data_IF_038638840308
#
_entry.id   IF_038638840308
#
_cell.length_a   1.000
_cell.length_b   1.000
_cell.length_c   1.000
_cell.angle_alpha   90.00
_cell.angle_beta   90.00
_cell.angle_gamma   90.00
#
_symmetry.space_group_name_H-M   'P 1'
#
loop_
_entity.id
_entity.type
_entity.pdbx_description
1 polymer ?
#
# COMPACT_ATOMS: atom_id res chain seq x y z
N UNK A 1 47.12 -0.74 27.50
CA UNK A 1 46.90 -1.06 26.53
C UNK A 1 45.13 -2.06 26.40
N UNK A 2 44.15 -1.66 26.20
CA UNK A 2 42.86 -3.07 26.64
C UNK A 2 42.33 -3.14 25.35
N UNK A 3 42.34 -4.11 24.92
CA UNK A 3 41.48 -4.56 23.22
C UNK A 3 40.08 -4.80 23.59
N UNK A 4 39.02 -3.84 23.14
CA UNK A 4 37.82 -4.67 23.38
C UNK A 4 37.29 -4.86 22.15
N UNK A 5 36.76 -6.25 22.64
CA UNK A 5 36.58 -7.56 21.19
C UNK A 5 35.20 -6.83 21.34
N UNK A 6 34.40 -6.62 20.32
CA UNK A 6 33.43 -6.46 19.55
C UNK A 6 32.44 -7.69 19.09
N UNK A 7 31.51 -8.40 20.14
CA UNK A 7 30.99 -9.45 20.06
C UNK A 7 29.79 -8.89 19.29
N UNK A 8 29.89 -9.23 17.63
CA UNK A 8 28.58 -9.43 16.82
C UNK A 8 27.95 -10.11 17.19
N UNK A 9 26.45 -9.68 17.68
CA UNK A 9 25.75 -10.70 17.99
C UNK A 9 24.54 -11.06 16.55
N UNK A 10 24.74 -11.96 15.86
CA UNK A 10 24.03 -12.41 14.65
C UNK A 10 22.89 -13.12 15.02
N UNK A 11 21.78 -12.21 15.26
CA UNK A 11 20.37 -12.94 15.66
C UNK A 11 19.79 -14.13 14.44
N UNK A 12 20.36 -15.02 14.40
CA UNK A 12 19.25 -16.17 13.61
C UNK A 12 18.22 -15.80 14.12
N UNK A 13 17.34 -15.55 13.27
CA UNK A 13 15.56 -16.21 13.27
C UNK A 13 15.60 -17.83 12.67
N UNK A 14 15.45 -18.28 14.29
CA UNK A 14 14.97 -19.66 13.28
C UNK A 14 14.10 -19.69 13.28
N UNK A 15 13.55 -19.95 12.02
CA UNK A 15 12.32 -20.71 11.39
C UNK A 15 11.99 -21.96 12.43
N UNK A 16 10.52 -21.62 13.14
CA UNK A 16 10.20 -22.84 14.01
C UNK A 16 9.58 -23.70 12.54
N UNK A 17 10.19 -25.25 12.64
CA UNK A 17 9.41 -25.81 11.59
C UNK A 17 8.67 -27.13 12.14
N UNK A 18 6.73 -26.45 12.99
CA UNK A 18 6.46 -27.65 13.40
C UNK A 18 6.23 -28.87 12.20
N UNK A 19 6.35 -30.50 12.42
CA UNK A 19 6.44 -31.09 11.61
C UNK A 19 5.25 -32.16 12.30
N UNK A 20 4.30 -32.57 11.36
CA UNK A 20 3.05 -33.67 11.85
C UNK A 20 3.76 -34.83 10.88
N UNK A 21 3.35 -36.23 11.36
CA UNK A 21 3.37 -37.51 10.50
C UNK A 21 2.04 -37.74 10.25
N UNK A 22 2.13 -38.37 9.32
CA UNK A 22 0.52 -39.19 8.99
C UNK A 22 0.56 -40.66 9.21
N UNK A 23 -0.63 -41.53 9.05
CA UNK A 23 -0.09 -42.73 9.65
C UNK A 23 0.46 -43.55 8.59
N UNK A 24 0.91 -43.29 8.19
CA UNK A 24 2.25 -43.84 7.32
C UNK A 24 3.95 -43.51 7.62
N UNK A 25 3.76 -42.71 8.33
CA UNK A 25 5.16 -42.41 8.92
C UNK A 25 5.94 -41.41 7.83
N UNK A 26 5.45 -40.99 6.84
CA UNK A 26 5.59 -39.69 5.87
C UNK A 26 5.53 -38.44 7.26
N UNK A 27 6.75 -37.97 6.54
CA UNK A 27 6.82 -35.98 7.71
C UNK A 27 6.13 -35.01 6.75
N UNK A 28 5.51 -34.71 6.99
CA UNK A 28 4.49 -33.83 5.80
C UNK A 28 5.42 -32.72 6.63
N UNK A 29 5.93 -31.64 5.92
CA UNK A 29 6.34 -30.27 6.31
C UNK A 29 4.88 -29.26 6.44
N UNK A 30 4.18 -29.05 7.08
CA UNK A 30 3.12 -28.02 7.68
C UNK A 30 3.98 -26.78 7.20
N UNK A 31 4.18 -26.22 5.86
CA UNK A 31 4.37 -24.77 5.59
C UNK A 31 2.99 -24.34 6.28
N UNK A 32 3.68 -23.37 7.47
CA UNK A 32 2.18 -22.72 7.85
C UNK A 32 2.66 -21.61 6.58
N UNK A 33 1.32 -21.09 6.22
CA UNK A 33 1.38 -20.01 5.27
C UNK A 33 1.67 -19.01 6.08
N UNK A 34 2.07 -17.84 5.28
CA UNK A 34 2.73 -16.56 6.38
C UNK A 34 0.65 -16.29 5.89
N UNK A 35 0.36 -15.29 7.82
CA UNK A 35 -0.68 -14.77 8.19
C UNK A 35 -0.42 -13.54 7.11
N UNK A 36 -1.64 -13.25 6.37
CA UNK A 36 -1.44 -12.15 4.95
C UNK A 36 -2.09 -11.11 5.69
N UNK A 37 -1.30 -10.04 5.85
CA UNK A 37 -1.67 -8.48 6.11
C UNK A 37 -2.46 -7.30 5.74
N UNK A 38 -2.97 -6.40 5.80
CA UNK A 38 -3.66 -5.59 4.69
C UNK A 38 -2.39 -4.30 5.33
N UNK A 39 -2.88 -3.54 4.47
CA UNK A 39 -2.65 -2.15 3.78
C UNK A 39 -3.37 -1.31 3.61
N UNK A 40 -4.19 0.41 3.82
CA UNK A 40 -4.71 0.98 3.39
C UNK A 40 -4.34 1.67 3.15
N UNK A 41 -4.27 2.42 1.64
CA UNK A 41 -3.27 3.87 1.22
C UNK A 41 -4.70 4.72 0.20
N UNK A 42 -4.67 5.67 0.08
CA UNK A 42 -5.49 6.62 -0.48
C UNK A 42 -4.04 7.96 -1.24
N UNK A 43 -4.06 8.09 -2.67
CA UNK A 43 -2.81 9.03 -3.00
C UNK A 43 -3.20 9.43 -4.27
N UNK A 44 -4.21 9.76 -4.13
CA UNK A 44 -5.45 10.21 -5.66
C UNK A 44 -6.30 9.11 -6.51
N UNK A 45 -6.48 9.17 -7.39
CA UNK A 45 -7.73 8.15 -7.98
C UNK A 45 -6.88 7.12 -7.63
N UNK A 46 -7.86 5.95 -7.11
CA UNK A 46 -7.62 4.58 -7.05
C UNK A 46 -7.26 3.67 -8.01
N UNK A 47 -7.67 3.88 -9.30
CA UNK A 47 -7.34 3.54 -10.55
C UNK A 47 -6.22 3.29 -10.68
N UNK A 48 -4.93 4.49 -10.34
CA UNK A 48 -3.72 4.35 -10.49
C UNK A 48 -3.23 3.91 -9.29
N UNK A 49 -3.65 3.97 -8.10
CA UNK A 49 -2.94 2.60 -7.28
C UNK A 49 -3.19 0.98 -7.31
N UNK A 50 -4.57 1.00 -7.24
CA UNK A 50 -4.86 -0.15 -8.26
C UNK A 50 -4.03 -0.89 -9.22
N UNK A 51 -3.60 -0.12 -10.20
CA UNK A 51 -2.56 -0.72 -11.25
C UNK A 51 -1.26 -0.91 -11.08
N UNK A 52 -0.72 -0.28 -9.88
CA UNK A 52 0.44 -0.11 -9.43
C UNK A 52 0.42 -1.28 -8.21
N UNK A 53 -0.06 -1.50 -7.41
CA UNK A 53 0.03 -2.90 -6.65
C UNK A 53 -0.75 -4.04 -7.23
N UNK A 54 -1.19 -3.75 -7.99
CA UNK A 54 -1.87 -5.60 -8.70
C UNK A 54 -0.14 -6.27 -8.79
N UNK A 55 0.80 -5.17 -9.65
CA UNK A 55 2.12 -6.07 -10.23
C UNK A 55 2.77 -6.16 -8.91
N UNK A 56 2.89 -5.72 -7.72
CA UNK A 56 3.68 -5.81 -6.48
C UNK A 56 3.71 -7.16 -6.44
N UNK A 57 4.90 -8.22 -6.06
CA UNK A 57 5.17 -9.40 -6.16
C UNK A 57 5.10 -9.42 -4.69
N UNK A 58 4.47 -10.42 -3.96
CA UNK A 58 3.82 -10.48 -2.68
C UNK A 58 2.61 -9.82 -2.19
N UNK A 59 1.95 -9.00 -3.60
CA UNK A 59 0.32 -8.45 -3.17
C UNK A 59 -0.24 -9.40 -3.56
N UNK A 60 -1.32 -9.71 -2.75
CA UNK A 60 -2.57 -11.24 -3.21
C UNK A 60 -3.68 -10.38 -3.46
N UNK A 61 -3.58 -9.38 -3.06
CA UNK A 61 -4.88 -8.80 -3.93
C UNK A 61 -4.75 -7.47 -3.32
N UNK A 62 -5.72 -6.16 -4.10
CA UNK A 62 -5.60 -5.10 -4.44
C UNK A 62 -6.63 -4.75 -4.31
N UNK A 63 -7.43 -4.02 -3.59
CA UNK A 63 -8.93 -3.75 -4.06
C UNK A 63 -9.35 -2.26 -3.77
N UNK A 64 -9.99 -1.43 -4.90
CA UNK A 64 -10.26 -0.24 -5.20
C UNK A 64 -11.39 -0.10 -3.60
N UNK A 65 -11.30 1.10 -3.52
CA UNK A 65 -12.77 1.43 -2.17
C UNK A 65 -12.81 2.62 -1.37
N UNK A 66 -13.33 2.65 -0.58
CA UNK A 66 -13.64 4.21 0.11
C UNK A 66 -13.22 3.55 1.69
N UNK A 67 -12.67 4.69 2.45
CA UNK A 67 -12.00 4.89 3.81
C UNK A 67 -12.03 6.48 4.44
N UNK A 68 -12.50 6.38 5.77
CA UNK A 68 -12.29 7.73 6.30
C UNK A 68 -13.40 8.59 6.25
N UNK A 69 -14.16 8.60 5.64
CA UNK A 69 -15.58 9.13 6.19
C UNK A 69 -16.88 8.65 7.19
N UNK A 70 -17.67 9.56 7.23
CA UNK A 70 -18.70 9.26 8.32
C UNK A 70 -20.24 8.73 7.56
N UNK A 71 -20.00 8.38 5.99
CA UNK A 71 -21.48 8.15 5.34
C UNK A 71 -20.85 6.45 5.25
N UNK A 72 -22.05 5.55 5.50
CA UNK A 72 -22.16 4.42 5.43
C UNK A 72 -22.46 3.67 4.16
N UNK A 73 -21.82 3.00 3.48
CA UNK A 73 -21.58 2.13 2.47
C UNK A 73 -22.03 3.20 1.29
N UNK A 74 -21.11 4.45 1.06
CA UNK A 74 -21.36 5.37 -0.16
C UNK A 74 -20.80 4.95 -1.32
N UNK A 75 -21.71 5.54 -2.17
CA UNK A 75 -21.41 5.44 -3.46
C UNK A 75 -20.44 6.12 -3.99
N UNK A 76 -19.92 5.88 -5.47
CA UNK A 76 -18.73 6.55 -6.24
C UNK A 76 -19.51 8.03 -6.32
N UNK A 77 -20.93 8.19 -6.69
CA UNK A 77 -21.11 9.61 -6.95
C UNK A 77 -21.29 10.17 -5.27
N UNK A 78 -21.60 9.64 -4.54
CA UNK A 78 -21.76 10.60 -3.10
C UNK A 78 -20.17 10.80 -2.53
N UNK A 79 -19.03 10.13 -2.68
CA UNK A 79 -18.09 9.78 -2.61
C UNK A 79 -17.39 10.83 -3.33
N UNK A 80 -17.68 11.58 -5.06
CA UNK A 80 -17.18 12.45 -5.76
C UNK A 80 -17.60 14.10 -5.43
N UNK A 81 -18.76 13.88 -4.60
CA UNK A 81 -19.07 15.16 -3.91
C UNK A 81 -17.86 15.67 -3.05
N UNK A 82 -17.29 15.30 -2.34
CA UNK A 82 -16.63 15.47 -1.70
C UNK A 82 -17.35 16.01 -0.05
N UNK A 83 -18.35 15.19 0.01
CA UNK A 83 -19.55 15.65 1.17
C UNK A 83 -19.44 14.11 2.23
N UNK A 84 -18.49 13.64 1.56
CA UNK A 84 -18.79 11.99 2.27
C UNK A 84 -17.48 12.39 3.46
N UNK A 85 -16.64 12.87 3.41
CA UNK A 85 -15.42 12.63 4.08
C UNK A 85 -14.43 11.46 3.58
N UNK A 86 -15.11 10.57 2.94
CA UNK A 86 -14.36 9.37 2.28
C UNK A 86 -12.83 9.81 1.52
N UNK A 87 -11.94 8.80 1.92
CA UNK A 87 -10.60 9.36 0.39
C UNK A 87 -11.28 8.24 -0.56
N UNK A 88 -11.08 7.89 -1.51
CA UNK A 88 -10.38 6.70 -2.34
C UNK A 88 -9.59 6.06 -2.08
N UNK A 89 -9.46 4.97 -2.08
CA UNK A 89 -8.20 4.25 -1.22
C UNK A 89 -7.71 3.16 -1.99
N UNK A 90 -7.01 2.44 -1.99
CA UNK A 90 -6.34 0.95 -2.05
C UNK A 90 -6.48 -0.18 -0.90
N UNK A 91 -7.28 -1.25 -0.48
CA UNK A 91 -7.13 -1.98 0.24
C UNK A 91 -5.82 -3.26 -0.51
N UNK A 92 -4.60 -3.03 0.57
CA UNK A 92 -4.10 -4.33 -0.63
C UNK A 92 -4.07 -5.82 0.70
N UNK A 93 -4.15 -6.98 0.30
CA UNK A 93 -3.85 -8.07 1.12
C UNK A 93 -1.93 -7.95 0.66
N UNK A 94 -1.24 -8.70 1.72
CA UNK A 94 0.22 -9.03 1.17
C UNK A 94 0.85 -10.02 2.08
N UNK A 95 1.44 -10.88 1.60
CA UNK A 95 2.61 -11.52 2.58
C UNK A 95 3.58 -11.26 2.71
N UNK A 96 3.76 -10.94 4.04
CA UNK A 96 4.81 -10.41 4.76
C UNK A 96 6.33 -10.86 4.97
N UNK A 97 5.93 -12.02 4.21
CA UNK A 97 7.23 -12.90 4.46
C UNK A 97 8.02 -12.73 2.99
N UNK A 98 7.39 -12.19 1.82
CA UNK A 98 7.66 -11.74 0.37
C UNK A 98 8.00 -10.17 -0.08
N UNK A 99 6.96 -9.41 0.68
CA UNK A 99 6.93 -7.63 0.80
C UNK A 99 6.75 -7.27 2.12
N UNK A 100 7.55 -6.35 2.85
CA UNK A 100 7.32 -5.86 4.03
C UNK A 100 6.08 -4.38 4.00
N UNK A 101 5.59 -4.10 4.65
CA UNK A 101 4.80 -3.09 4.65
C UNK A 101 5.67 -1.50 4.60
N UNK A 102 7.08 -1.58 5.09
CA UNK A 102 8.01 -0.89 4.51
C UNK A 102 7.88 -0.84 3.27
N UNK A 103 8.45 -1.49 2.61
CA UNK A 103 8.49 -1.51 1.05
C UNK A 103 6.94 -1.22 0.34
N UNK A 104 5.99 -1.57 1.08
CA UNK A 104 4.67 -0.94 -0.02
C UNK A 104 4.69 0.42 0.23
N UNK A 105 5.11 1.20 1.67
CA UNK A 105 5.02 2.93 1.92
C UNK A 105 6.34 2.97 0.79
N UNK A 106 7.06 2.48 0.51
CA UNK A 106 8.49 2.79 -0.56
C UNK A 106 7.56 3.27 -2.01
N UNK A 107 7.04 2.27 -2.19
CA UNK A 107 6.22 2.41 -3.38
C UNK A 107 5.49 3.20 -3.15
N UNK A 108 4.39 3.52 -2.25
CA UNK A 108 3.64 4.95 -2.34
C UNK A 108 3.78 6.24 -2.69
N UNK A 109 4.77 6.46 -1.59
CA UNK A 109 5.61 7.65 -1.58
C UNK A 109 6.25 7.40 -3.01
N UNK A 110 7.03 6.87 -3.76
CA UNK A 110 7.55 7.10 -5.36
C UNK A 110 6.58 7.30 -6.24
N UNK A 111 5.50 7.10 -6.00
CA UNK A 111 4.61 6.45 -7.16
C UNK A 111 3.65 7.44 -7.10
N UNK A 112 3.17 8.83 -6.23
CA UNK A 112 2.15 9.84 -5.86
C UNK A 112 3.01 11.20 -5.27
N UNK A 113 2.40 12.29 -5.65
CA UNK A 113 2.87 13.57 -4.59
C UNK A 113 2.50 13.60 -3.40
N UNK A 114 3.37 13.55 -2.21
CA UNK A 114 2.45 13.67 -1.13
C UNK A 114 2.54 15.25 -0.82
N UNK A 115 2.79 16.21 -1.20
CA UNK A 115 2.88 17.44 -0.68
C UNK A 115 1.57 18.06 -1.06
N UNK A 116 0.79 17.55 -2.11
CA UNK A 116 -0.70 18.44 -2.45
C UNK A 116 -1.71 18.12 -1.75
N UNK A 117 -2.15 18.95 -0.96
CA UNK A 117 -3.55 18.90 -0.03
C UNK A 117 -4.59 18.56 -0.79
N UNK A 118 -5.46 17.77 -0.52
CA UNK A 118 -7.10 17.09 -1.51
C UNK A 118 -7.19 17.41 -3.22
N UNK A 119 -5.15 16.76 -3.65
CA UNK A 119 -5.32 16.81 -4.63
C UNK A 119 -3.86 15.67 -5.13
N UNK A 120 -4.33 15.48 -6.20
CA UNK A 120 -2.92 14.77 -7.17
C UNK A 120 -3.14 14.44 -8.45
N UNK A 121 -2.02 15.47 -8.98
CA UNK A 121 -2.48 15.85 -10.47
C UNK A 121 -3.42 16.73 -10.97
N UNK A 122 -4.10 15.92 -11.51
CA UNK A 122 -5.81 17.18 -12.22
C UNK A 122 -6.80 16.83 -11.19
N UNK A 123 -6.63 15.67 -10.57
CA UNK A 123 -7.58 15.32 -9.83
C UNK A 123 -7.79 16.39 -8.36
N UNK A 124 -8.87 16.73 -8.40
CA UNK A 124 -8.89 17.76 -7.03
C UNK A 124 -10.15 17.67 -6.78
N UNK A 125 -10.01 17.17 -4.61
CA UNK A 125 -11.34 17.15 -3.86
C UNK A 125 -10.84 16.20 -3.04
N UNK A 126 -11.11 16.54 -1.16
CA UNK A 126 -10.71 15.71 -0.30
C UNK A 126 -11.09 14.07 -0.42
N UNK A 127 -11.78 13.54 -1.53
CA UNK A 127 -11.22 12.05 -1.96
C UNK A 127 -10.07 11.77 -2.34
N UNK A 128 -9.28 12.48 -3.37
CA UNK A 128 -8.14 12.48 -3.74
C UNK A 128 -6.56 12.76 -2.80
N UNK A 129 -6.87 12.92 -1.69
CA UNK A 129 -5.96 13.24 -0.58
C UNK A 129 -5.13 12.18 -0.25
N UNK A 130 -3.44 12.65 -0.14
CA UNK A 130 -2.36 11.86 0.30
C UNK A 130 -3.07 11.33 1.65
N UNK A 131 -3.27 9.77 2.30
CA UNK A 131 -3.35 9.33 3.42
C UNK A 131 -3.12 7.64 3.60
N UNK A 132 -3.03 7.00 4.67
CA UNK A 132 -2.41 6.31 4.92
C UNK A 132 -3.40 5.96 6.43
N UNK A 133 -3.91 4.38 6.25
CA UNK A 133 -4.69 4.23 6.93
C UNK A 133 -4.26 2.84 7.80
N UNK A 134 -3.75 3.01 9.18
CA UNK A 134 -2.97 2.17 9.41
C UNK A 134 -3.96 1.04 10.42
N UNK A 135 -3.76 -0.21 10.01
CA UNK A 135 -4.55 -1.83 10.63
C UNK A 135 -3.78 -1.86 12.00
N UNK A 136 -2.65 -1.19 12.32
CA UNK A 136 -1.70 -1.92 13.31
C UNK A 136 -0.86 -0.59 13.75
N UNK A 137 -0.65 -0.60 15.63
CA UNK A 137 0.34 0.50 16.00
C UNK A 137 2.01 0.37 15.05
N UNK A 138 1.83 -0.80 14.81
CA UNK A 138 3.09 -1.55 14.17
C UNK A 138 3.80 -0.27 12.95
N UNK A 139 2.70 -0.63 11.94
CA UNK A 139 1.99 0.23 11.01
C UNK A 139 2.14 1.96 11.19
N UNK A 140 1.57 2.44 12.10
CA UNK A 140 1.40 3.74 12.46
C UNK A 140 3.19 4.07 12.25
N UNK A 141 3.55 3.46 13.57
CA UNK A 141 5.03 3.69 13.89
C UNK A 141 5.83 3.68 12.88
N UNK A 142 5.63 2.98 11.54
CA UNK A 142 7.06 2.74 10.21
C UNK A 142 6.30 4.13 9.06
N UNK A 143 4.88 4.02 9.24
CA UNK A 143 4.79 5.35 8.65
C UNK A 143 5.59 6.69 8.74
N UNK A 144 4.67 6.95 10.44
CA UNK A 144 5.87 8.09 11.12
C UNK A 144 6.99 8.52 10.44
N UNK A 145 7.62 7.37 10.74
CA UNK A 145 9.26 7.30 10.75
C UNK A 145 9.39 7.52 9.59
N UNK A 146 9.25 6.99 8.38
CA UNK A 146 9.52 7.26 6.83
C UNK A 146 9.26 8.12 6.45
N UNK A 147 8.03 9.05 6.54
CA UNK A 147 7.81 10.78 6.48
C UNK A 147 8.49 11.27 7.16
N UNK A 148 9.53 11.22 8.47
CA UNK A 148 10.42 12.22 9.17
C UNK A 148 11.76 11.97 7.97
N UNK A 149 12.05 10.52 8.19
CA UNK A 149 13.13 10.47 6.70
C UNK A 149 12.96 11.02 5.63
N UNK A 150 11.80 11.07 4.84
CA UNK A 150 11.53 11.56 3.50
C UNK A 150 11.35 13.15 3.64
N UNK A 151 11.04 13.99 4.65
CA UNK A 151 11.16 15.33 4.93
C UNK A 151 12.85 15.63 5.22
N UNK A 152 13.49 14.64 6.09
CA UNK A 152 14.84 15.28 6.23
C UNK A 152 15.70 14.75 5.19
N UNK A 153 15.32 13.85 3.69
CA UNK A 153 16.02 13.90 2.32
C UNK A 153 16.01 14.82 1.83
N UNK A 154 14.85 15.90 2.27
CA UNK A 154 14.25 17.08 1.31
C UNK A 154 13.88 16.57 -0.28
N UNK A 155 13.59 15.36 -0.77
CA UNK A 155 13.33 15.16 -1.77
C UNK A 155 12.09 16.48 -2.60
N UNK A 156 11.38 16.56 -1.58
CA UNK A 156 10.48 17.38 -2.36
C UNK A 156 10.60 19.02 -1.42
N UNK A 157 10.23 20.11 -2.64
CA UNK A 157 10.39 21.22 -2.27
C UNK A 157 9.18 21.33 -0.86
N UNK A 158 8.18 20.81 -0.95
CA UNK A 158 7.16 21.49 -0.06
C UNK A 158 6.64 20.55 0.75
N UNK A 159 6.39 20.13 2.19
CA UNK A 159 5.80 19.64 3.08
C UNK A 159 5.15 18.38 3.32
N UNK A 160 5.51 17.20 3.62
CA UNK A 160 4.33 16.18 3.00
C UNK A 160 3.53 16.17 3.78
N UNK A 161 2.13 16.14 3.63
CA UNK A 161 1.08 16.47 4.19
C UNK A 161 -0.30 15.23 4.05
N UNK A 162 0.87 13.67 3.98
CA UNK A 162 0.24 12.78 3.92
C UNK A 162 -0.79 12.70 5.50
N UNK A 163 -1.77 12.20 5.55
CA UNK A 163 -2.04 12.18 6.76
C UNK A 163 -1.98 10.35 7.43
N UNK A 164 -1.88 9.89 8.20
CA UNK A 164 -2.28 9.07 9.23
C UNK A 164 -3.12 8.47 10.18
N UNK A 165 -3.86 8.13 9.97
CA UNK A 165 -4.76 7.73 10.43
C UNK A 165 -5.40 6.21 10.78
N UNK A 166 -5.94 5.99 12.11
CA UNK A 166 -6.34 4.52 12.47
C UNK A 166 -7.32 4.27 11.16
N UNK A 167 -7.37 2.71 10.83
CA UNK A 167 -8.57 2.70 9.95
C UNK A 167 -10.08 2.52 10.80
N UNK A 168 -11.32 2.44 10.06
CA UNK A 168 -12.37 2.50 10.84
C UNK A 168 -12.94 1.92 10.20
N UNK A 169 -13.65 1.75 9.17
CA UNK A 169 -14.08 0.94 8.05
C UNK A 169 -13.68 1.30 6.59
N UNK A 170 -13.64 0.18 5.75
CA UNK A 170 -13.30 0.00 4.42
C UNK A 170 -14.84 -0.58 3.73
N UNK A 171 -15.00 0.48 2.77
CA UNK A 171 -15.80 0.33 1.79
C UNK A 171 -15.23 0.00 0.40
N UNK A 172 -15.39 -1.62 -0.31
CA UNK A 172 -15.05 -1.60 -1.58
C UNK A 172 -16.07 -0.48 -2.72
N UNK A 173 -15.14 -0.07 -3.65
CA UNK A 173 -16.02 0.47 -4.61
C UNK A 173 -16.50 -0.77 -5.48
N UNK A 174 -17.82 -0.03 -6.09
CA UNK A 174 -18.51 -1.25 -7.58
C UNK A 174 -17.14 -1.71 -8.35
N UNK A 175 -18.28 -2.46 -8.86
CA UNK A 175 -17.09 -4.13 -9.65
C UNK A 175 -16.84 -3.14 -10.80
N UNK A 176 -17.54 -2.15 -11.39
CA UNK A 176 -16.93 -1.54 -12.36
C UNK A 176 -15.66 -0.69 -12.17
N UNK A 177 -15.31 -0.08 -11.15
CA UNK A 177 -13.87 0.28 -10.54
C UNK A 177 -13.02 -0.72 -10.58
N UNK A 178 -12.98 -2.13 -9.97
CA UNK A 178 -11.78 -3.25 -10.00
C UNK A 178 -11.11 -3.34 -11.12
N UNK A 179 -9.77 -3.60 -11.27
CA UNK A 179 -9.30 -3.60 -12.29
C UNK A 179 -9.21 -2.84 -13.35
N UNK A 180 -10.20 -1.78 -13.42
CA UNK A 180 -10.48 -0.63 -13.79
C UNK A 180 -9.35 -0.34 -15.22
N UNK A 181 -8.03 -0.23 -14.73
CA UNK A 181 -6.79 0.07 -15.88
C UNK A 181 -6.65 -1.20 -16.56
N UNK A 182 -7.08 -2.55 -16.37
CA UNK A 182 -6.79 -4.01 -16.87
C UNK A 182 -7.74 -4.05 -18.51
N UNK A 183 -9.11 -3.71 -17.49
CA UNK A 183 -9.68 -3.84 -18.31
C UNK A 183 -10.91 -2.56 -19.50
N UNK A 184 -10.05 -1.28 -19.31
CA UNK A 184 -10.12 -0.09 -20.29
C UNK A 184 -8.77 0.54 -20.08
N UNK A 185 -7.85 0.31 -20.60
CA UNK A 185 -6.68 0.74 -21.20
C UNK A 185 -6.68 1.38 -22.21
N UNK A 186 -7.79 1.14 -23.50
CA UNK A 186 -7.63 2.36 -24.62
C UNK A 186 -8.42 3.78 -24.23
N UNK A 187 -9.21 3.65 -23.15
CA UNK A 187 -9.47 5.04 -22.45
C UNK A 187 -8.61 5.74 -22.00
N UNK A 188 -8.79 7.15 -22.72
CA UNK A 188 -8.59 8.57 -22.44
C UNK A 188 -7.58 8.55 -21.27
N UNK A 189 -8.28 8.84 -20.11
CA UNK A 189 -7.24 8.58 -18.41
C UNK A 189 -6.33 7.51 -18.40
N UNK A 190 -6.59 6.78 -18.56
CA UNK A 190 -5.90 4.89 -18.42
C UNK A 190 -4.75 5.27 -19.57
N UNK A 191 -4.86 5.84 -20.72
CA UNK A 191 -3.67 6.44 -21.59
C UNK A 191 -2.56 7.56 -20.60
N UNK A 192 -3.32 8.28 -20.53
CA UNK A 192 -2.53 9.75 -20.38
C UNK A 192 -2.52 10.22 -19.07
N UNK A 193 -3.05 9.27 -18.11
CA UNK A 193 -2.30 9.46 -16.40
C UNK A 193 -1.83 8.25 -15.76
N UNK A 194 -2.72 7.23 -15.79
CA UNK A 194 -2.51 5.83 -15.33
C UNK A 194 -1.34 5.06 -15.59
N UNK A 195 -1.21 4.56 -17.13
CA UNK A 195 -0.05 4.25 -18.27
C UNK A 195 1.10 5.13 -17.45
N UNK A 196 1.46 6.38 -17.32
CA UNK A 196 2.73 6.66 -17.45
C UNK A 196 3.05 6.40 -16.42
N UNK A 197 2.75 6.42 -15.00
CA UNK A 197 2.67 6.34 -13.70
C UNK A 197 3.15 4.41 -13.70
N UNK A 198 2.19 4.17 -14.03
CA UNK A 198 3.04 2.25 -14.14
C UNK A 198 3.92 1.97 -14.63
N UNK A 199 4.12 2.73 -16.02
CA UNK A 199 5.50 2.75 -16.82
C UNK A 199 6.41 3.31 -16.30
N UNK A 200 6.50 4.34 -14.94
CA UNK A 200 7.40 4.77 -14.22
C UNK A 200 7.67 4.16 -12.91
N UNK A 201 6.52 2.99 -12.27
CA UNK A 201 6.75 2.71 -11.87
C UNK A 201 7.69 0.67 -11.79
N UNK A 202 7.30 0.76 -12.68
CA UNK A 202 7.73 -0.58 -13.59
C UNK A 202 9.47 -0.53 -13.83
N UNK A 203 9.68 0.79 -13.76
CA UNK A 203 10.65 1.03 -14.28
C UNK A 203 11.89 0.92 -12.99
N UNK A 204 11.44 1.85 -12.17
CA UNK A 204 11.97 1.89 -10.68
C UNK A 204 12.43 0.82 -10.09
N UNK A 205 11.03 -0.07 -9.89
CA UNK A 205 11.07 -1.53 -8.97
C UNK A 205 10.79 -2.59 -10.23
N UNK A 206 11.85 -3.13 -10.33
CA UNK A 206 11.85 -3.93 -11.31
C UNK A 206 11.84 -5.34 -10.98
N UNK A 207 12.83 -5.25 -9.61
CA UNK A 207 12.64 -6.14 -8.50
C UNK A 207 11.63 -6.69 -7.79
N UNK A 208 10.80 -5.90 -7.96
CA UNK A 208 9.76 -6.20 -6.99
C UNK A 208 8.25 -6.57 -7.93
N UNK A 209 8.35 -6.36 -9.14
CA UNK A 209 7.17 -7.11 -10.08
C UNK A 209 7.25 -8.78 -9.75
N UNK A 210 5.57 -8.97 -10.08
CA UNK A 210 5.12 -10.60 -10.01
C UNK A 210 5.72 -11.14 -11.06
#
# INVERSE_FOLDING_TARGET
MKKYAIFLLVLFATQIFAYSTDNKGKVKKLVMAAKEEKATFGGGCFWCTEAIYEKVKGVTSAVSGYAGGSVKNPGYKEVCSGLTGHAEVIQISFDPSVISYQELLEIFFKTHDPTTLNKQGADVGTQYRSVIFYHTKKQKKIAEGIIVELDQEGIWNDPIVTEITAISEFYPAEDYHQEYFENNSTQGYCRMVIQPKVEKFTKIFQDKLK
#
